data_IF_928261523983
#
_entry.id   IF_928261523983
#
_cell.length_a   1.000
_cell.length_b   1.000
_cell.length_c   1.000
_cell.angle_alpha   90.00
_cell.angle_beta   90.00
_cell.angle_gamma   90.00
#
_symmetry.space_group_name_H-M   'P 1'
#
loop_
_entity.id
_entity.type
_entity.pdbx_description
1 polymer ?
#
# COMPACT_ATOMS: atom_id res chain seq x y z
N UNK A 1 -14.87 0.88 -15.35
CA UNK A 1 -14.15 -0.09 -15.46
C UNK A 1 -13.09 -0.10 -16.32
N UNK A 2 -12.16 -0.74 -16.12
CA UNK A 2 -11.68 -0.73 -17.25
C UNK A 2 -10.75 -2.62 -17.47
N UNK A 3 -10.52 -2.82 -18.80
CA UNK A 3 -10.21 -4.62 -18.64
C UNK A 3 -8.72 -4.63 -18.82
N UNK A 4 -7.90 -5.29 -18.21
CA UNK A 4 -6.88 -6.42 -18.07
C UNK A 4 -6.71 -7.59 -18.37
N UNK A 5 -5.23 -7.98 -18.72
CA UNK A 5 -5.15 -9.08 -18.62
C UNK A 5 -3.99 -9.60 -18.03
N UNK A 6 -3.49 -10.98 -17.80
CA UNK A 6 -2.31 -10.93 -16.96
C UNK A 6 -1.85 -12.66 -17.30
N UNK A 7 -0.67 -13.16 -17.29
CA UNK A 7 -0.61 -14.40 -17.72
C UNK A 7 0.30 -15.38 -17.05
N UNK A 8 -0.42 -16.42 -16.91
CA UNK A 8 0.48 -17.42 -15.60
C UNK A 8 0.79 -18.27 -16.33
N UNK A 9 2.35 -18.56 -16.54
CA UNK A 9 2.68 -19.08 -17.49
C UNK A 9 3.33 -20.03 -16.30
N UNK A 10 3.29 -21.54 -16.38
CA UNK A 10 3.79 -22.93 -16.27
C UNK A 10 4.27 -23.80 -16.97
N UNK A 11 5.39 -24.56 -16.56
CA UNK A 11 6.30 -25.51 -17.20
C UNK A 11 6.45 -26.80 -15.95
N UNK A 12 6.27 -27.64 -16.14
CA UNK A 12 6.31 -28.56 -14.90
C UNK A 12 5.53 -28.54 -14.28
N UNK A 13 6.17 -28.37 -12.59
CA UNK A 13 5.84 -27.83 -11.42
C UNK A 13 6.01 -26.52 -11.37
N UNK A 14 6.84 -25.63 -12.18
CA UNK A 14 7.56 -24.13 -11.70
C UNK A 14 6.34 -23.33 -12.70
N UNK A 15 6.10 -22.12 -12.16
CA UNK A 15 5.57 -20.66 -12.31
C UNK A 15 6.17 -19.56 -12.51
N UNK A 16 6.24 -18.90 -13.71
CA UNK A 16 6.72 -17.68 -13.78
C UNK A 16 5.92 -16.77 -13.24
N UNK A 17 6.77 -15.59 -12.56
CA UNK A 17 6.84 -14.61 -11.55
C UNK A 17 7.51 -13.64 -11.99
N UNK A 18 6.98 -12.13 -12.29
CA UNK A 18 8.18 -11.20 -12.12
C UNK A 18 7.88 -10.15 -10.58
N UNK A 19 8.79 -9.23 -10.22
CA UNK A 19 8.66 -8.64 -9.45
C UNK A 19 8.50 -7.00 -9.97
N UNK A 20 7.64 -6.15 -9.86
CA UNK A 20 7.91 -4.99 -10.64
C UNK A 20 8.54 -3.98 -10.28
N UNK A 21 9.13 -2.65 -11.04
CA UNK A 21 9.94 -2.06 -10.70
C UNK A 21 9.24 -1.18 -9.35
N UNK A 22 10.07 -0.68 -8.47
CA UNK A 22 9.62 0.04 -7.28
C UNK A 22 9.01 1.69 -7.37
N UNK A 23 9.21 2.07 -8.48
CA UNK A 23 9.26 3.82 -9.25
C UNK A 23 7.68 3.68 -9.83
N UNK A 24 7.24 2.47 -9.77
CA UNK A 24 5.55 2.20 -11.17
C UNK A 24 4.28 3.05 -9.91
N UNK A 25 3.58 3.70 -10.49
CA UNK A 25 2.56 4.34 -9.89
C UNK A 25 1.73 2.91 -9.84
N UNK A 26 1.71 2.19 -10.23
CA UNK A 26 0.80 0.59 -9.59
C UNK A 26 1.59 -0.27 -9.34
N UNK A 27 1.09 -0.59 -8.10
CA UNK A 27 1.90 -1.97 -7.62
C UNK A 27 3.31 -1.50 -7.39
N UNK A 28 4.31 -0.83 -7.00
CA UNK A 28 5.56 -0.59 -7.27
C UNK A 28 5.97 -2.03 -6.45
N UNK A 29 6.96 -2.69 -6.96
CA UNK A 29 7.84 -3.71 -5.96
C UNK A 29 6.78 -5.49 -5.71
N UNK A 30 5.41 -5.27 -5.93
CA UNK A 30 4.53 -6.33 -5.55
C UNK A 30 5.61 -7.66 -6.90
N UNK A 31 5.43 -8.79 -6.14
CA UNK A 31 5.26 -9.76 -7.27
C UNK A 31 4.04 -10.01 -8.05
N UNK A 32 3.92 -10.28 -9.50
CA UNK A 32 2.99 -10.30 -10.21
C UNK A 32 2.97 -11.01 -11.25
N UNK A 33 2.15 -11.32 -12.03
CA UNK A 33 2.36 -12.12 -13.39
C UNK A 33 2.28 -11.05 -14.70
N UNK A 34 3.08 -11.15 -15.65
CA UNK A 34 3.31 -10.14 -16.58
C UNK A 34 1.82 -10.19 -17.47
N UNK A 35 1.57 -8.90 -17.79
CA UNK A 35 0.42 -7.91 -18.50
C UNK A 35 -0.03 -6.97 -17.82
N UNK A 36 -0.82 -6.46 -18.85
CA UNK A 36 -1.14 -5.27 -18.68
C UNK A 36 -2.81 -4.94 -19.15
N UNK A 37 -3.12 -3.59 -19.81
CA UNK A 37 -4.49 -3.04 -20.11
C UNK A 37 -5.02 -3.64 -21.44
N UNK A 38 -6.22 -3.92 -21.63
CA UNK A 38 -6.75 -3.96 -22.91
C UNK A 38 -7.24 -2.41 -23.08
N UNK A 39 -6.52 -2.62 -24.60
CA UNK A 39 -7.08 -1.16 -25.84
C UNK A 39 -7.65 -1.30 -26.81
N UNK A 40 -8.43 -0.53 -26.95
CA UNK A 40 -9.52 -0.62 -28.22
C UNK A 40 -8.22 -0.75 -29.53
N UNK A 41 -8.82 -1.83 -30.17
CA UNK A 41 -8.28 -2.08 -31.30
C UNK A 41 -7.10 -3.13 -30.53
N UNK A 42 -7.08 -3.75 -29.68
CA UNK A 42 -5.93 -5.01 -29.49
C UNK A 42 -6.95 -5.97 -30.31
N UNK A 43 -7.95 -6.44 -30.35
CA UNK A 43 -8.10 -7.34 -31.24
C UNK A 43 -7.11 -7.78 -32.76
N UNK A 44 -7.11 -6.55 -33.33
CA UNK A 44 -5.46 -7.07 -34.53
C UNK A 44 -4.74 -8.17 -34.17
N UNK A 45 -4.34 -7.91 -32.77
CA UNK A 45 -3.08 -8.52 -32.64
C UNK A 45 -3.39 -9.85 -31.86
N UNK A 46 -4.98 -10.74 -32.39
CA UNK A 46 -5.62 -12.15 -31.95
C UNK A 46 -5.36 -12.50 -33.58
N UNK A 47 -5.18 -13.78 -33.12
CA UNK A 47 -5.55 -15.32 -34.15
C UNK A 47 -6.29 -16.28 -33.70
N UNK A 48 -6.95 -16.60 -35.20
CA UNK A 48 -7.39 -17.79 -35.05
C UNK A 48 -6.82 -19.13 -34.84
N UNK A 49 -7.48 -19.55 -33.39
CA UNK A 49 -6.37 -20.90 -33.64
C UNK A 49 -6.94 -21.68 -32.33
N UNK A 50 -7.24 -22.88 -32.48
CA UNK A 50 -8.28 -23.74 -31.56
C UNK A 50 -7.60 -23.23 -30.02
N UNK A 51 -6.73 -23.21 -29.55
CA UNK A 51 -5.95 -22.91 -28.29
C UNK A 51 -6.67 -21.78 -27.53
N UNK A 52 -6.97 -20.98 -28.78
CA UNK A 52 -7.99 -19.41 -28.51
C UNK A 52 -9.07 -19.75 -28.32
N UNK A 53 -9.91 -20.62 -28.96
CA UNK A 53 -11.65 -21.17 -29.39
C UNK A 53 -12.23 -20.70 -27.91
N UNK A 54 -13.22 -19.78 -28.08
CA UNK A 54 -14.37 -19.08 -26.74
C UNK A 54 -13.11 -18.15 -26.19
N UNK A 55 -12.50 -17.69 -26.09
CA UNK A 55 -12.06 -16.34 -25.71
C UNK A 55 -12.08 -14.99 -26.34
N UNK A 56 -12.58 -13.89 -25.88
CA UNK A 56 -12.70 -12.75 -26.49
C UNK A 56 -11.76 -12.29 -27.04
N UNK A 57 -11.54 -12.03 -28.58
CA UNK A 57 -10.20 -11.56 -29.72
C UNK A 57 -9.31 -10.44 -28.55
N UNK A 58 -10.31 -9.34 -28.57
CA UNK A 58 -9.74 -8.32 -27.83
C UNK A 58 -9.12 -8.40 -26.11
N UNK A 59 -9.24 -9.78 -25.70
CA UNK A 59 -8.66 -10.12 -24.63
C UNK A 59 -7.29 -11.12 -25.02
N UNK A 60 -7.47 -12.24 -25.79
CA UNK A 60 -6.23 -12.52 -26.40
C UNK A 60 -4.82 -11.46 -27.26
N UNK A 61 -5.92 -10.60 -27.79
CA UNK A 61 -4.80 -9.07 -28.40
C UNK A 61 -3.90 -9.05 -27.65
N UNK A 62 -4.83 -8.35 -26.59
CA UNK A 62 -3.99 -7.68 -25.57
C UNK A 62 -3.06 -8.33 -25.09
N UNK A 63 -3.18 -9.81 -24.61
CA UNK A 63 -2.55 -10.82 -23.83
C UNK A 63 -1.29 -11.00 -24.92
N UNK A 64 -0.96 -10.91 -26.66
CA UNK A 64 -0.09 -11.23 -27.13
C UNK A 64 0.82 -9.80 -27.30
N UNK A 65 0.13 -8.34 -27.22
CA UNK A 65 0.86 -7.42 -27.11
C UNK A 65 1.24 -7.18 -26.09
N UNK A 66 0.92 -7.91 -24.79
CA UNK A 66 1.53 -7.46 -23.73
C UNK A 66 2.56 -8.36 -22.84
N UNK A 67 2.30 -9.19 -23.52
CA UNK A 67 3.77 -10.22 -23.60
C UNK A 67 4.92 -10.42 -24.75
N UNK A 68 4.97 -9.44 -25.64
CA UNK A 68 5.64 -9.46 -26.40
C UNK A 68 6.22 -7.91 -25.79
N UNK A 69 5.51 -6.59 -25.44
CA UNK A 69 6.48 -5.87 -24.72
C UNK A 69 6.85 -5.95 -23.74
N UNK A 70 6.50 -6.34 -22.82
CA UNK A 70 7.15 -6.75 -21.33
C UNK A 70 7.86 -8.40 -21.48
N UNK A 71 7.87 -9.01 -22.44
CA UNK A 71 9.20 -10.11 -22.03
C UNK A 71 9.31 -10.36 -23.40
N UNK A 72 9.30 -9.49 -24.43
CA UNK A 72 9.51 -9.85 -25.69
C UNK A 72 9.45 -11.61 -26.17
N UNK A 73 8.27 -12.20 -26.33
CA UNK A 73 8.31 -13.00 -26.12
C UNK A 73 6.63 -12.94 -26.99
N UNK A 74 6.69 -13.69 -28.39
CA UNK A 74 5.81 -14.37 -29.64
C UNK A 74 5.15 -15.30 -28.70
N UNK A 75 3.53 -15.03 -28.09
CA UNK A 75 2.70 -16.19 -28.08
C UNK A 75 2.62 -16.78 -29.08
N UNK A 76 2.22 -16.03 -30.51
CA UNK A 76 1.49 -16.14 -31.35
C UNK A 76 2.56 -17.46 -32.08
N UNK A 77 4.04 -16.94 -32.47
CA UNK A 77 4.65 -18.48 -33.15
C UNK A 77 4.94 -19.64 -32.12
N UNK A 78 4.73 -18.94 -30.81
CA UNK A 78 5.37 -20.29 -29.59
C UNK A 78 4.31 -21.43 -29.91
N UNK A 79 2.88 -20.48 -30.40
CA UNK A 79 1.63 -21.94 -30.16
C UNK A 79 1.88 -22.17 -32.20
N UNK A 80 2.40 -21.52 -32.82
CA UNK A 80 2.61 -22.83 -34.17
C UNK A 80 3.63 -23.58 -34.04
N UNK A 81 4.54 -23.13 -32.96
CA UNK A 81 5.70 -24.26 -33.05
C UNK A 81 5.48 -25.20 -32.05
N UNK A 82 4.18 -25.13 -31.73
CA UNK A 82 3.64 -26.28 -30.54
C UNK A 82 4.30 -26.31 -29.06
N UNK A 83 4.97 -25.08 -29.08
CA UNK A 83 5.29 -24.97 -27.57
C UNK A 83 4.55 -24.35 -26.48
N UNK A 84 3.42 -24.13 -26.86
CA UNK A 84 2.20 -23.95 -26.12
C UNK A 84 1.20 -25.52 -25.70
N UNK A 85 0.96 -25.69 -24.53
CA UNK A 85 0.17 -27.13 -24.50
C UNK A 85 -0.84 -27.13 -24.45
N UNK A 86 -1.50 -25.83 -23.63
CA UNK A 86 -3.23 -25.34 -23.59
C UNK A 86 -3.10 -24.04 -23.04
N UNK A 87 -4.19 -23.43 -23.39
CA UNK A 87 -4.36 -22.20 -22.50
C UNK A 87 -5.99 -22.12 -21.70
N UNK A 88 -5.88 -21.74 -20.51
CA UNK A 88 -7.27 -21.55 -20.30
C UNK A 88 -7.65 -21.05 -19.35
N UNK A 89 -8.50 -20.19 -19.04
CA UNK A 89 -8.93 -18.88 -18.31
C UNK A 89 -8.96 -19.01 -16.94
N UNK A 90 -8.25 -18.51 -16.11
CA UNK A 90 -7.83 -19.13 -14.90
C UNK A 90 -8.75 -18.47 -13.67
N UNK A 91 -9.28 -17.26 -14.17
CA UNK A 91 -10.65 -16.25 -13.19
C UNK A 91 -10.51 -15.24 -13.76
N UNK A 92 -11.22 -14.53 -13.32
CA UNK A 92 -11.45 -12.79 -13.24
C UNK A 92 -11.73 -11.94 -12.50
N UNK A 93 -10.76 -10.94 -11.94
CA UNK A 93 -10.27 -10.59 -10.36
C UNK A 93 -11.00 -9.38 -10.85
N UNK A 94 -12.27 -8.72 -9.97
CA UNK A 94 -12.90 -7.25 -9.95
C UNK A 94 -12.16 -6.18 -9.11
N UNK A 95 -11.61 -5.41 -9.65
CA UNK A 95 -11.47 -4.50 -8.26
C UNK A 95 -12.48 -3.81 -7.75
N UNK A 96 -11.87 -4.22 -6.33
CA UNK A 96 -13.24 -3.53 -5.51
C UNK A 96 -14.07 -2.23 -5.45
N UNK A 97 -14.85 -2.20 -5.12
CA UNK A 97 -15.74 -0.51 -5.51
C UNK A 97 -14.91 0.72 -4.47
N UNK A 98 -13.86 0.34 -3.82
CA UNK A 98 -13.46 1.48 -2.70
C UNK A 98 -12.41 2.24 -3.59
N UNK A 99 -11.58 1.27 -4.09
CA UNK A 99 -10.67 1.63 -5.29
C UNK A 99 -10.62 2.64 -6.48
N UNK A 100 -10.02 3.95 -6.16
CA UNK A 100 -10.25 5.01 -7.45
C UNK A 100 -10.43 4.50 -8.81
N UNK A 101 -9.21 3.81 -9.02
CA UNK A 101 -9.05 2.67 -10.42
C UNK A 101 -9.56 0.93 -10.53
N UNK A 102 -10.46 1.21 -11.20
CA UNK A 102 -10.73 0.04 -11.04
C UNK A 102 -10.77 -1.11 -12.42
N UNK A 103 -10.03 -2.11 -12.16
CA UNK A 103 -9.97 -3.54 -12.99
C UNK A 103 -10.89 -4.03 -13.13
N UNK A 104 -11.18 -4.84 -14.06
CA UNK A 104 -11.79 -6.22 -14.39
C UNK A 104 -10.70 -6.88 -15.15
N UNK A 105 -10.15 -7.88 -14.36
CA UNK A 105 -8.81 -7.93 -14.50
C UNK A 105 -8.38 -9.73 -15.06
N UNK A 106 -8.28 -10.07 -16.13
CA UNK A 106 -8.33 -11.65 -16.82
C UNK A 106 -6.97 -12.51 -16.80
N UNK A 107 -7.27 -13.18 -16.25
CA UNK A 107 -6.12 -14.10 -15.93
C UNK A 107 -6.31 -15.22 -16.87
N UNK A 108 -5.34 -15.35 -17.82
CA UNK A 108 -4.80 -16.99 -18.69
C UNK A 108 -3.90 -17.39 -18.15
N UNK A 109 -4.06 -19.05 -18.05
CA UNK A 109 -3.47 -19.71 -17.47
C UNK A 109 -2.35 -20.18 -19.00
N UNK A 110 -0.98 -19.83 -18.92
CA UNK A 110 -0.50 -20.75 -20.38
C UNK A 110 0.80 -21.89 -19.93
N UNK A 111 0.30 -22.83 -20.51
CA UNK A 111 0.98 -24.78 -20.14
C UNK A 111 2.01 -24.63 -21.24
N UNK A 112 3.38 -24.38 -21.13
CA UNK A 112 4.77 -24.56 -21.58
C UNK A 112 4.93 -26.15 -21.69
N UNK A 113 5.26 -26.35 -23.18
CA UNK A 113 6.20 -27.53 -23.14
C UNK A 113 7.88 -27.51 -23.04
N UNK A 114 8.25 -25.94 -23.10
CA UNK A 114 9.31 -25.75 -22.41
C UNK A 114 9.16 -24.42 -22.04
N UNK A 115 10.38 -24.01 -20.91
CA UNK A 115 10.77 -22.70 -20.45
C UNK A 115 11.19 -22.10 -21.51
N UNK A 116 10.58 -20.74 -22.18
CA UNK A 116 11.28 -19.83 -23.33
C UNK A 116 12.24 -19.16 -22.49
N UNK A 117 13.03 -17.93 -23.25
CA UNK A 117 14.00 -17.27 -22.80
C UNK A 117 13.41 -15.99 -22.99
N UNK A 118 12.57 -15.28 -21.88
CA UNK A 118 11.86 -14.24 -21.64
C UNK A 118 13.02 -12.86 -21.46
N UNK A 119 13.14 -11.50 -22.45
CA UNK A 119 13.78 -10.36 -22.25
C UNK A 119 12.77 -9.68 -21.31
N UNK A 120 12.70 -9.08 -20.45
CA UNK A 120 11.68 -8.28 -19.28
C UNK A 120 12.04 -6.92 -19.46
N UNK A 121 10.97 -6.08 -19.69
CA UNK A 121 11.53 -5.09 -19.93
C UNK A 121 11.73 -4.00 -19.07
N UNK A 122 13.17 -4.09 -18.30
CA UNK A 122 13.86 -3.15 -17.50
C UNK A 122 12.63 -2.19 -16.79
N UNK A 123 12.31 -1.34 -18.01
CA UNK A 123 11.57 -0.20 -17.26
C UNK A 123 9.82 -0.51 -16.45
N UNK A 124 9.57 -1.72 -16.05
CA UNK A 124 8.19 -2.59 -15.46
C UNK A 124 8.83 -3.56 -15.01
N UNK A 125 9.89 -4.16 -15.49
CA UNK A 125 10.19 -5.71 -14.45
C UNK A 125 11.65 -5.43 -13.90
N UNK A 126 11.34 -5.64 -12.35
CA UNK A 126 13.15 -5.36 -12.07
C UNK A 126 13.71 -6.59 -11.75
N UNK A 127 12.95 -8.09 -11.26
CA UNK A 127 13.38 -8.95 -11.58
C UNK A 127 12.37 -10.10 -12.04
N UNK A 128 12.53 -11.52 -12.71
CA UNK A 128 11.77 -12.42 -12.97
C UNK A 128 12.42 -13.59 -12.82
N UNK A 129 11.35 -14.34 -12.90
CA UNK A 129 11.72 -15.90 -12.42
C UNK A 129 11.07 -17.03 -12.38
N UNK A 130 11.85 -18.59 -12.85
CA UNK A 130 10.42 -19.50 -12.89
C UNK A 130 11.32 -20.45 -11.60
N UNK A 131 9.78 -20.69 -10.72
CA UNK A 131 9.72 -21.33 -9.06
C UNK A 131 8.56 -22.40 -9.48
N UNK A 132 9.31 -23.43 -8.45
CA UNK A 132 7.97 -24.05 -7.99
C UNK A 132 7.02 -23.71 -7.44
N UNK A 133 5.79 -24.04 -7.60
CA UNK A 133 4.29 -22.98 -7.66
C UNK A 133 4.35 -23.16 -5.57
N UNK A 134 4.89 -24.34 -5.08
CA UNK A 134 4.89 -24.33 -3.88
C UNK A 134 5.88 -23.58 -2.85
N UNK A 135 6.72 -23.11 -4.12
CA UNK A 135 8.44 -22.30 -3.35
C UNK A 135 8.25 -20.88 -3.61
N UNK A 136 7.00 -20.12 -4.59
CA UNK A 136 6.36 -19.13 -4.58
C UNK A 136 5.18 -18.84 -3.18
N UNK A 137 4.87 -19.75 -3.00
CA UNK A 137 3.66 -19.74 -2.17
C UNK A 137 4.51 -19.72 -0.60
N UNK A 138 5.35 -20.03 -0.29
CA UNK A 138 6.15 -20.42 0.46
C UNK A 138 6.63 -18.91 0.85
N UNK A 139 7.39 -18.13 -0.35
CA UNK A 139 7.86 -17.07 0.01
C UNK A 139 6.73 -15.98 0.32
N UNK A 140 5.54 -16.32 0.20
CA UNK A 140 4.07 -15.42 0.83
C UNK A 140 3.94 -15.73 1.71
N UNK A 141 3.72 -17.17 1.85
CA UNK A 141 3.39 -17.44 3.77
C UNK A 141 4.49 -16.88 4.77
N UNK A 142 5.90 -16.54 3.98
CA UNK A 142 7.07 -16.41 4.58
C UNK A 142 7.23 -14.43 4.78
N UNK A 143 6.26 -14.22 4.52
CA UNK A 143 6.27 -12.49 4.15
C UNK A 143 7.44 -12.05 2.99
N UNK A 144 7.74 -12.75 2.67
CA UNK A 144 8.86 -12.09 1.46
C UNK A 144 8.31 -11.78 0.12
N UNK A 145 6.89 -11.75 -0.07
CA UNK A 145 6.32 -11.52 -1.42
C UNK A 145 5.44 -10.62 -1.14
N UNK A 146 5.28 -8.99 -1.60
CA UNK A 146 4.21 -8.89 -1.66
C UNK A 146 3.50 -8.56 -2.94
N UNK A 147 2.11 -9.05 -2.87
CA UNK A 147 1.07 -9.63 -3.35
C UNK A 147 -0.02 -8.87 -3.57
N UNK A 148 -1.08 -9.17 -4.90
CA UNK A 148 -2.16 -8.73 -4.67
C UNK A 148 -3.21 -10.04 -4.54
N UNK A 149 -4.35 -9.44 -3.98
CA UNK A 149 -5.01 -10.81 -3.42
C UNK A 149 -5.13 -12.15 -4.37
N UNK A 150 -5.87 -11.42 -5.98
CA UNK A 150 -5.76 -12.85 -7.24
C UNK A 150 -4.80 -12.84 -7.96
N UNK A 151 -2.86 -12.79 -7.61
CA UNK A 151 -1.74 -13.20 -7.70
C UNK A 151 -1.30 -14.55 -6.52
N UNK A 152 -2.13 -13.83 -5.28
CA UNK A 152 -2.12 -14.78 -4.18
C UNK A 152 -3.09 -15.68 -4.15
N UNK A 153 -4.04 -15.31 -4.92
CA UNK A 153 -5.30 -16.96 -4.96
C UNK A 153 -4.75 -17.80 -5.91
N UNK A 154 -4.18 -17.09 -7.18
CA UNK A 154 -3.70 -18.26 -8.46
C UNK A 154 -2.58 -18.94 -8.01
N UNK A 155 -1.33 -18.40 -7.19
CA UNK A 155 -0.35 -19.10 -6.49
C UNK A 155 -1.05 -20.26 -5.60
N UNK A 156 -1.12 -19.49 -4.73
CA UNK A 156 -1.75 -20.61 -3.48
C UNK A 156 -2.62 -22.12 -4.29
N UNK A 157 -3.42 -21.90 -5.48
CA UNK A 157 -4.09 -22.59 -6.13
C UNK A 157 -3.46 -23.88 -7.01
N UNK A 158 -2.50 -22.95 -7.59
CA UNK A 158 -1.08 -23.52 -8.28
C UNK A 158 0.08 -24.46 -7.27
N UNK A 159 -0.08 -24.07 -6.15
CA UNK A 159 1.38 -24.72 -5.58
C UNK A 159 0.16 -26.30 -4.45
N UNK A 160 -1.15 -25.96 -4.53
CA UNK A 160 -1.96 -26.92 -3.97
C UNK A 160 -2.14 -28.40 -4.85
N UNK A 161 -2.69 -28.12 -6.22
CA UNK A 161 -3.08 -28.42 -8.06
C UNK A 161 -1.88 -27.63 -9.09
N UNK A 162 -0.85 -27.85 -9.72
CA UNK A 162 -0.28 -27.38 -10.26
C UNK A 162 -1.01 -27.37 -12.12
N UNK A 163 -2.06 -28.68 -11.68
CA UNK A 163 -2.89 -29.01 -13.29
C UNK A 163 -4.19 -27.82 -13.08
N UNK A 164 -4.71 -27.56 -12.07
CA UNK A 164 -5.67 -26.51 -12.08
C UNK A 164 -5.82 -25.78 -13.23
N UNK A 165 -7.10 -25.53 -13.91
CA UNK A 165 -7.00 -24.71 -14.81
C UNK A 165 -7.27 -23.54 -14.83
N UNK A 166 -8.92 -23.15 -13.99
CA UNK A 166 -9.36 -22.63 -13.29
C UNK A 166 -9.96 -22.62 -11.95
N UNK A 167 -10.21 -21.28 -11.35
CA UNK A 167 -10.83 -21.05 -9.96
C UNK A 167 -11.79 -20.49 -9.64
N UNK A 168 -12.89 -20.79 -9.11
CA UNK A 168 -14.10 -20.40 -9.01
C UNK A 168 -14.57 -20.31 -7.30
N UNK A 169 -15.26 -19.38 -6.67
CA UNK A 169 -14.47 -18.05 -7.11
C UNK A 169 -13.63 -17.19 -7.27
N UNK A 170 -13.12 -16.24 -8.07
CA UNK A 170 -11.55 -16.23 -8.55
C UNK A 170 -11.47 -14.70 -7.94
N UNK A 171 -12.80 -13.60 -7.67
CA UNK A 171 -12.84 -12.54 -7.08
C UNK A 171 -13.51 -12.78 -5.62
N UNK A 172 -12.74 -12.14 -4.84
CA UNK A 172 -14.13 -11.86 -3.57
C UNK A 172 -15.12 -11.09 -3.75
N UNK A 173 -16.44 -11.51 -2.92
CA UNK A 173 -17.34 -10.65 -2.77
C UNK A 173 -17.35 -10.45 -1.21
N UNK A 174 -16.95 -9.11 -0.94
CA UNK A 174 -17.07 -8.48 0.49
C UNK A 174 -18.72 -8.42 0.55
N UNK A 175 -18.93 -8.61 1.53
CA UNK A 175 -20.43 -8.01 2.00
C UNK A 175 -20.74 -6.55 1.96
N UNK A 176 -21.88 -6.25 1.95
CA UNK A 176 -21.91 -4.58 1.90
C UNK A 176 -22.15 -4.16 3.00
N UNK A 177 -22.13 -4.67 4.72
CA UNK A 177 -22.04 -4.30 5.41
C UNK A 177 -20.90 -4.62 6.50
N UNK A 178 -19.58 -5.05 5.53
CA UNK A 178 -18.39 -5.36 6.62
C UNK A 178 -17.51 -4.62 5.41
N UNK A 179 -15.80 -4.28 5.78
CA UNK A 179 -15.03 -3.95 5.44
C UNK A 179 -14.21 -4.83 4.58
N UNK A 180 -13.22 -4.26 3.57
CA UNK A 180 -12.27 -4.98 2.65
C UNK A 180 -11.52 -5.60 3.63
N UNK A 181 -11.08 -6.76 3.98
CA UNK A 181 -9.62 -6.60 5.27
C UNK A 181 -8.93 -7.42 3.96
N UNK A 182 -7.74 -6.99 3.37
CA UNK A 182 -7.10 -7.05 2.60
C UNK A 182 -5.61 -7.77 3.08
N UNK A 183 -5.09 -9.00 2.26
CA UNK A 183 -3.71 -9.20 2.87
C UNK A 183 -2.64 -8.97 1.76
N UNK A 184 -2.03 -8.39 1.76
CA UNK A 184 -1.10 -8.23 0.80
C UNK A 184 0.31 -8.69 1.20
N UNK A 185 0.51 -9.19 2.34
CA UNK A 185 1.59 -9.61 3.33
C UNK A 185 0.84 -10.70 3.88
N UNK A 186 1.01 -11.78 4.45
CA UNK A 186 0.62 -13.06 4.75
C UNK A 186 0.81 -12.40 6.69
N UNK A 187 -0.13 -12.26 6.92
CA UNK A 187 -0.45 -12.16 8.43
C UNK A 187 -0.62 -11.09 8.74
N UNK A 188 -0.86 -9.78 7.49
CA UNK A 188 -1.05 -8.65 8.15
C UNK A 188 -2.28 -7.94 7.28
N UNK A 189 -3.52 -7.98 7.97
CA UNK A 189 -5.01 -7.69 7.49
C UNK A 189 -4.93 -6.20 7.35
N UNK A 190 -5.09 -5.79 5.93
CA UNK A 190 -5.45 -4.18 5.83
C UNK A 190 -6.50 -3.93 5.73
N UNK A 191 -7.03 -2.48 6.34
CA UNK A 191 -9.26 -2.20 6.55
C UNK A 191 -8.75 -0.56 6.42
N UNK A 192 -8.94 -0.47 4.56
CA UNK A 192 -9.27 0.80 4.49
C UNK A 192 -10.47 1.15 5.08
N UNK A 193 -10.46 1.87 6.19
CA UNK A 193 -11.86 2.46 7.10
C UNK A 193 -11.92 3.63 6.67
N UNK A 194 -13.06 4.13 5.87
CA UNK A 194 -13.64 5.66 5.67
C UNK A 194 -13.41 6.32 6.59
N UNK A 195 -12.97 7.64 6.22
CA UNK A 195 -12.28 8.41 7.51
C UNK A 195 -12.57 9.52 7.14
N UNK A 196 -12.72 10.79 7.64
CA UNK A 196 -12.09 12.36 7.72
C UNK A 196 -11.02 12.78 7.47
N UNK A 197 -10.26 11.91 6.39
CA UNK A 197 -9.07 12.57 6.20
C UNK A 197 -8.53 13.44 5.06
N UNK A 198 -7.91 13.88 4.96
CA UNK A 198 -7.81 15.20 3.86
C UNK A 198 -7.25 14.35 2.40
N UNK A 199 -8.47 15.33 1.28
CA UNK A 199 -8.25 14.85 -0.01
C UNK A 199 -6.64 15.18 -0.48
N UNK A 200 -6.24 13.77 -1.26
CA UNK A 200 -7.37 13.06 -1.76
C UNK A 200 -7.93 11.38 -1.38
N UNK A 201 -7.38 11.34 -0.25
CA UNK A 201 -7.67 10.22 0.52
C UNK A 201 -9.11 10.15 0.73
N UNK A 202 -9.29 8.65 1.01
CA UNK A 202 -10.79 9.06 1.60
C UNK A 202 -11.31 7.73 2.66
N UNK A 203 -9.71 7.49 3.32
CA UNK A 203 -9.90 6.05 4.30
C UNK A 203 -8.43 6.58 5.00
N UNK A 204 -8.09 6.23 6.20
CA UNK A 204 -7.48 5.85 6.56
C UNK A 204 -7.27 4.18 7.00
N UNK A 205 -6.28 3.44 6.47
CA UNK A 205 -5.34 2.36 6.32
C UNK A 205 -5.40 1.26 8.16
N UNK A 206 -6.91 1.06 8.87
CA UNK A 206 -6.28 0.39 9.74
C UNK A 206 -5.29 -0.96 9.78
N UNK A 207 -4.33 -1.33 10.71
CA UNK A 207 -3.48 -2.54 10.26
C UNK A 207 -3.98 -3.33 11.60
N UNK A 208 -4.39 -4.33 11.20
CA UNK A 208 -4.62 -5.80 11.94
C UNK A 208 -3.77 -6.65 12.18
N UNK A 209 -2.98 -6.74 12.97
CA UNK A 209 -1.53 -7.49 13.27
C UNK A 209 -1.24 -8.20 14.80
N UNK A 210 -1.05 -9.20 14.99
CA UNK A 210 -0.65 -9.83 15.96
C UNK A 210 -0.85 -12.06 15.40
N UNK A 211 0.29 -12.52 15.67
CA UNK A 211 -0.22 -13.96 15.46
C UNK A 211 -0.98 -14.67 16.59
N UNK A 212 -1.65 -15.66 16.30
CA UNK A 212 -2.27 -16.26 17.64
C UNK A 212 -1.15 -16.65 18.55
N UNK A 213 -2.18 -16.38 19.52
CA UNK A 213 -1.21 -16.50 21.17
C UNK A 213 -0.43 -14.90 21.71
N UNK A 214 -0.43 -13.73 20.27
CA UNK A 214 0.09 -12.58 20.82
C UNK A 214 -0.87 -11.45 21.11
N UNK A 215 -0.56 -10.30 21.28
CA UNK A 215 -1.49 -9.44 21.90
C UNK A 215 -1.84 -9.00 19.94
N UNK A 216 -3.06 -8.51 19.69
CA UNK A 216 -3.44 -8.19 18.34
C UNK A 216 -3.80 -7.00 18.60
N UNK A 217 -3.02 -6.13 17.27
CA UNK A 217 -3.72 -5.11 17.59
C UNK A 217 -4.35 -4.34 16.07
N UNK A 218 -4.97 -3.54 16.53
CA UNK A 218 -5.69 -2.59 15.41
C UNK A 218 -4.98 -1.33 15.46
N UNK A 219 -4.58 -0.95 14.10
CA UNK A 219 -3.52 0.41 14.51
C UNK A 219 -5.05 1.36 13.97
N UNK A 220 -5.09 2.74 14.05
CA UNK A 220 -5.87 3.85 13.93
C UNK A 220 -7.19 3.73 13.16
N UNK A 221 -8.06 2.98 14.01
CA UNK A 221 -9.73 2.43 13.66
C UNK A 221 -10.35 4.07 13.48
N UNK A 222 -10.51 4.85 12.68
CA UNK A 222 -10.70 6.19 12.39
C UNK A 222 -12.52 5.87 11.32
N UNK A 223 -13.61 5.56 12.05
CA UNK A 223 -14.55 5.52 10.74
C UNK A 223 -15.51 6.97 11.22
N UNK A 224 -15.52 7.58 9.89
CA UNK A 224 -16.46 8.87 10.02
C UNK A 224 -17.98 8.96 10.28
N UNK A 225 -18.27 7.72 9.98
CA UNK A 225 -19.80 7.54 10.26
C UNK A 225 -20.18 6.73 11.28
N UNK A 226 -21.22 5.94 11.92
CA UNK A 226 -21.72 5.13 12.77
C UNK A 226 -21.86 3.92 12.00
N UNK A 227 -22.25 4.28 10.48
CA UNK A 227 -22.33 3.22 9.54
C UNK A 227 -20.64 2.41 8.90
N UNK A 228 -20.00 3.47 9.06
CA UNK A 228 -18.49 2.79 8.65
C UNK A 228 -18.19 2.54 9.93
N UNK A 229 -18.31 2.63 11.42
CA UNK A 229 -18.05 2.08 12.22
C UNK A 229 -18.99 0.31 13.06
N UNK A 230 -20.11 0.74 12.05
CA UNK A 230 -20.44 -0.74 12.43
C UNK A 230 -20.30 -1.91 11.36
N UNK A 231 -19.63 -1.25 9.79
CA UNK A 231 -18.74 -1.71 8.84
C UNK A 231 -18.01 -2.45 9.85
N UNK A 232 -16.89 -1.97 10.18
CA UNK A 232 -15.60 -2.07 11.27
C UNK A 232 -15.59 -3.22 11.80
N UNK A 233 -17.16 -2.96 13.06
CA UNK A 233 -16.89 -3.46 14.06
C UNK A 233 -17.72 -5.21 13.30
N UNK A 234 -18.58 -5.44 12.09
CA UNK A 234 -18.95 -6.74 11.48
C UNK A 234 -17.64 -7.39 10.91
N UNK A 235 -16.73 -6.60 10.64
CA UNK A 235 -15.10 -6.53 10.15
C UNK A 235 -14.67 -8.10 10.84
N UNK A 236 -14.31 -6.70 12.11
CA UNK A 236 -13.31 -7.36 13.10
C UNK A 236 -14.15 -8.56 14.02
N UNK A 237 -15.49 -8.99 13.99
CA UNK A 237 -16.34 -10.04 14.35
C UNK A 237 -15.24 -11.54 14.80
N UNK A 238 -14.73 -11.93 13.33
CA UNK A 238 -14.17 -13.10 13.39
C UNK A 238 -12.73 -12.81 14.17
N UNK A 239 -12.34 -11.96 13.97
CA UNK A 239 -10.71 -11.48 14.77
C UNK A 239 -10.63 -10.38 15.35
N UNK A 240 -11.31 -10.35 16.68
CA UNK A 240 -11.35 -9.15 17.68
C UNK A 240 -9.75 -9.09 18.10
N UNK A 241 -9.36 -7.43 17.67
CA UNK A 241 -8.36 -7.02 18.50
C UNK A 241 -8.63 -7.02 20.09
N UNK A 242 -7.11 -7.04 20.68
CA UNK A 242 -6.89 -7.42 21.87
C UNK A 242 -6.59 -5.93 22.58
N UNK A 243 -5.86 -4.50 21.77
CA UNK A 243 -5.84 -3.25 22.01
C UNK A 243 -6.02 -2.59 20.70
N UNK A 244 -6.06 -0.76 20.92
CA UNK A 244 -6.10 -0.46 19.70
C UNK A 244 -5.29 0.56 19.92
N UNK A 245 -4.13 0.76 18.73
CA UNK A 245 -2.94 1.66 18.74
C UNK A 245 -3.38 2.71 17.69
N UNK A 246 -3.12 3.72 18.50
CA UNK A 246 -2.83 5.28 18.08
C UNK A 246 -1.91 5.78 17.64
N UNK A 247 -1.45 5.96 16.03
CA UNK A 247 0.03 6.32 15.60
C UNK A 247 0.03 7.66 16.19
N UNK A 248 -0.82 8.53 16.13
CA UNK A 248 -0.86 9.87 16.45
C UNK A 248 -1.93 10.67 16.72
N UNK A 249 -1.83 11.77 16.94
CA UNK A 249 -3.49 12.60 17.80
C UNK A 249 -4.34 13.32 16.61
N UNK A 250 -3.99 13.05 15.07
CA UNK A 250 -4.80 13.94 14.23
C UNK A 250 -6.06 13.08 14.38
N UNK A 251 -7.32 13.79 13.98
CA UNK A 251 -8.38 13.32 14.06
C UNK A 251 -8.73 12.14 13.68
N UNK A 252 -8.38 12.41 12.27
CA UNK A 252 -8.28 10.97 10.79
C UNK A 252 -7.97 9.61 11.42
N UNK A 253 -7.07 9.48 12.52
CA UNK A 253 -6.44 8.40 13.25
C UNK A 253 -6.70 7.91 14.31
N UNK A 254 -8.06 8.25 14.46
CA UNK A 254 -8.42 8.15 16.24
C UNK A 254 -9.91 8.59 16.23
N UNK A 255 -10.91 8.75 15.16
CA UNK A 255 -12.51 9.46 15.53
C UNK A 255 -12.92 8.37 15.49
N UNK A 256 -13.78 8.41 16.45
CA UNK A 256 -14.84 6.99 17.02
C UNK A 256 -13.69 5.65 18.06
N UNK A 257 -12.48 6.06 17.61
CA UNK A 257 -11.32 4.61 18.35
C UNK A 257 -12.16 4.75 19.65
N UNK A 258 -12.59 5.46 20.54
CA UNK A 258 -12.84 5.14 21.79
C UNK A 258 -14.23 4.38 21.49
N UNK A 259 -15.63 4.69 21.03
CA UNK A 259 -16.65 4.06 21.07
C UNK A 259 -16.38 2.83 20.79
N UNK A 260 -15.14 2.45 19.89
CA UNK A 260 -15.15 1.14 19.13
C UNK A 260 -13.79 0.40 20.55
N UNK A 261 -13.05 1.09 21.26
CA UNK A 261 -12.30 0.69 22.62
C UNK A 261 -13.53 0.15 23.31
N UNK A 262 -14.81 0.79 23.84
CA UNK A 262 -15.66 0.90 24.73
C UNK A 262 -16.10 -0.18 24.29
N UNK A 263 -16.84 -0.67 23.41
CA UNK A 263 -17.58 -1.67 22.50
C UNK A 263 -16.78 -2.81 23.00
N UNK A 264 -15.61 -2.73 22.78
CA UNK A 264 -14.60 -4.03 22.86
C UNK A 264 -14.12 -4.60 24.01
N UNK A 265 -14.23 -3.53 24.96
CA UNK A 265 -13.61 -3.52 26.42
C UNK A 265 -11.93 -3.52 26.54
N UNK A 266 -11.34 -3.22 25.48
CA UNK A 266 -9.87 -3.23 25.42
C UNK A 266 -9.38 -1.66 25.55
N UNK A 267 -7.89 -1.65 25.93
CA UNK A 267 -7.08 -0.58 26.21
C UNK A 267 -6.79 0.04 24.87
N UNK A 268 -6.38 1.25 25.11
CA UNK A 268 -6.15 2.29 23.97
C UNK A 268 -4.59 2.14 24.18
N UNK A 269 -3.22 2.41 23.33
CA UNK A 269 -2.50 2.00 23.16
C UNK A 269 -1.65 3.47 22.40
N UNK A 270 -0.92 4.30 22.68
CA UNK A 270 -0.71 5.71 22.21
C UNK A 270 0.95 6.60 23.17
N UNK A 271 1.50 6.71 22.61
CA UNK A 271 2.38 7.67 22.80
C UNK A 271 1.68 9.23 23.93
N UNK A 272 2.54 9.42 24.98
CA UNK A 272 2.32 9.98 26.13
C UNK A 272 2.14 11.43 25.05
N UNK A 273 2.51 11.73 24.16
CA UNK A 273 2.70 13.03 23.69
C UNK A 273 1.04 13.32 22.53
N UNK A 274 0.84 11.67 22.09
CA UNK A 274 -0.71 11.96 21.59
C UNK A 274 -1.70 12.31 22.53
N UNK A 275 -1.81 11.18 23.53
CA UNK A 275 -2.59 11.62 24.68
C UNK A 275 -3.29 12.80 25.01
N UNK A 276 -1.73 13.35 25.34
CA UNK A 276 -1.80 15.29 25.48
C UNK A 276 -2.51 15.82 25.10
N UNK A 277 -1.93 16.00 23.39
CA UNK A 277 -2.84 16.59 22.40
C UNK A 277 -4.33 15.76 22.35
N UNK A 278 -4.01 14.85 22.56
CA UNK A 278 -6.11 14.42 22.14
C UNK A 278 -6.38 15.28 23.34
N UNK A 279 -6.33 15.22 24.48
CA UNK A 279 -6.72 15.81 26.23
C UNK A 279 -7.06 16.86 25.81
N UNK A 280 -6.07 18.02 25.28
CA UNK A 280 -6.16 19.66 24.84
C UNK A 280 -7.01 19.74 23.61
N UNK A 281 -6.92 18.89 23.07
CA UNK A 281 -8.37 19.44 21.97
C UNK A 281 -8.94 18.75 21.95
N UNK A 282 -9.59 17.74 22.33
CA UNK A 282 -11.33 17.01 22.60
C UNK A 282 -11.77 17.41 23.82
N UNK A 283 -10.89 17.56 24.93
CA UNK A 283 -11.39 17.23 26.33
C UNK A 283 -10.93 16.42 27.20
N UNK A 284 -10.53 16.04 28.59
CA UNK A 284 -10.15 15.36 29.52
C UNK A 284 -10.65 14.46 29.96
N UNK A 285 -11.65 14.26 29.37
CA UNK A 285 -12.76 13.25 29.08
C UNK A 285 -12.90 12.34 28.24
N UNK A 286 -12.24 12.34 27.34
CA UNK A 286 -11.85 11.82 25.83
C UNK A 286 -11.98 10.40 26.13
N UNK A 287 -10.78 9.78 27.16
CA UNK A 287 -10.31 8.56 27.32
C UNK A 287 -11.34 7.92 28.28
N UNK A 288 -12.55 9.03 28.79
CA UNK A 288 -13.42 8.46 30.13
C UNK A 288 -13.60 6.63 30.01
N UNK A 289 -13.65 5.69 31.25
CA UNK A 289 -13.69 4.59 30.77
C UNK A 289 -12.95 3.52 30.25
N UNK A 290 -11.68 4.22 29.51
CA UNK A 290 -10.94 2.96 28.85
C UNK A 290 -9.44 3.25 29.42
N UNK A 291 -8.61 1.88 29.42
CA UNK A 291 -7.49 1.76 30.27
C UNK A 291 -6.62 3.06 28.62
N UNK A 292 -5.64 4.12 29.20
CA UNK A 292 -4.97 4.35 28.21
C UNK A 292 -3.24 3.79 28.51
N UNK A 293 -2.49 2.82 27.83
CA UNK A 293 -1.55 2.23 28.07
C UNK A 293 -0.19 2.97 27.08
N UNK A 294 0.97 3.34 27.59
CA UNK A 294 1.63 3.87 27.06
C UNK A 294 2.88 3.20 26.11
N UNK A 295 3.56 3.24 24.96
CA UNK A 295 4.40 2.73 23.69
C UNK A 295 5.46 3.86 23.73
N UNK A 296 6.54 3.52 23.24
CA UNK A 296 7.89 4.61 22.99
C UNK A 296 8.99 3.60 21.98
N UNK A 297 9.66 4.26 21.66
CA UNK A 297 10.40 3.53 20.77
C UNK A 297 11.57 2.36 21.41
N UNK A 298 11.48 1.29 20.61
CA UNK A 298 12.45 0.31 20.99
C UNK A 298 11.54 -1.26 21.68
N UNK A 299 10.03 -0.75 21.94
CA UNK A 299 8.94 -1.32 22.91
C UNK A 299 8.45 -2.12 21.45
N UNK A 300 8.44 -3.74 22.29
CA UNK A 300 7.88 -4.91 20.91
C UNK A 300 6.58 -4.94 21.32
N UNK A 301 5.75 -5.05 20.71
CA UNK A 301 4.19 -4.59 20.70
C UNK A 301 3.14 -5.93 20.69
N UNK A 302 3.70 -6.72 19.26
CA UNK A 302 3.38 -7.92 19.38
C UNK A 302 4.05 -8.61 17.99
N UNK A 303 3.85 -10.08 17.95
CA UNK A 303 4.63 -10.52 16.92
C UNK A 303 4.30 -10.74 15.46
N UNK A 304 4.72 -10.86 14.17
CA UNK A 304 4.44 -11.19 13.55
C UNK A 304 5.54 -11.93 12.67
N UNK A 305 4.71 -13.64 12.04
CA UNK A 305 5.49 -14.58 11.93
C UNK A 305 6.08 -15.33 12.72
N UNK A 306 6.03 -14.95 14.41
CA UNK A 306 7.03 -15.69 15.35
C UNK A 306 8.00 -14.50 15.41
N UNK A 307 8.29 -13.19 14.58
CA UNK A 307 9.04 -12.08 15.08
C UNK A 307 8.49 -10.81 15.38
N UNK A 308 9.06 -10.60 16.70
CA UNK A 308 8.54 -9.72 17.54
C UNK A 308 8.47 -8.22 16.52
N UNK A 309 7.28 -7.14 16.75
CA UNK A 309 7.24 -6.09 16.01
C UNK A 309 7.50 -4.86 16.96
N UNK A 310 8.43 -4.17 16.57
CA UNK A 310 9.05 -3.50 17.24
C UNK A 310 8.10 -1.19 16.82
N UNK A 311 7.89 -1.02 18.13
CA UNK A 311 7.90 0.41 17.72
C UNK A 311 9.46 1.22 17.34
N UNK A 312 8.60 2.27 16.10
CA UNK A 312 9.41 3.39 16.12
C UNK A 312 8.71 4.71 16.23
N UNK A 313 9.67 5.45 17.10
CA UNK A 313 9.02 6.86 17.06
C UNK A 313 9.96 7.46 16.17
N UNK A 314 8.34 8.30 14.97
CA UNK A 314 8.48 9.05 13.91
C UNK A 314 8.52 10.35 13.86
N UNK A 315 8.91 11.14 15.00
CA UNK A 315 8.91 12.37 14.86
C UNK A 315 9.17 13.71 13.70
N UNK A 316 8.02 14.52 13.43
CA UNK A 316 8.22 15.47 12.52
C UNK A 316 6.68 16.25 11.59
N UNK A 317 6.23 15.14 11.73
CA UNK A 317 4.88 15.40 10.94
C UNK A 317 3.73 15.90 12.84
N UNK A 318 3.68 15.13 13.44
CA UNK A 318 3.28 15.45 14.66
C UNK A 318 4.42 14.83 15.58
N UNK A 319 4.70 14.99 16.70
CA UNK A 319 5.48 15.10 17.88
C UNK A 319 5.43 13.88 18.70
N UNK A 320 4.25 13.44 18.70
CA UNK A 320 4.18 11.90 19.47
C UNK A 320 4.03 10.88 18.04
N UNK A 321 4.42 10.66 17.07
CA UNK A 321 4.04 9.77 15.82
C UNK A 321 4.45 8.60 16.21
N UNK A 322 4.34 7.51 15.85
CA UNK A 322 4.92 6.08 15.99
C UNK A 322 4.72 5.90 14.71
N UNK A 323 5.72 4.36 14.42
CA UNK A 323 5.11 3.27 13.02
C UNK A 323 5.90 1.97 14.32
N UNK A 324 5.34 1.11 13.42
CA UNK A 324 5.63 -0.30 13.23
C UNK A 324 6.48 -0.96 12.45
N UNK A 325 7.00 -1.88 12.80
CA UNK A 325 8.38 -2.87 11.96
C UNK A 325 8.91 -4.07 12.54
N UNK A 326 8.65 -5.46 12.12
CA UNK A 326 9.28 -6.36 12.56
C UNK A 326 11.21 -6.18 12.27
N UNK A 327 11.65 -6.48 13.38
CA UNK A 327 12.99 -6.78 13.43
C UNK A 327 13.94 -6.75 12.24
N UNK A 328 13.04 -7.73 11.23
CA UNK A 328 13.86 -7.95 9.97
C UNK A 328 13.66 -6.84 8.89
N UNK A 329 12.45 -6.22 9.13
CA UNK A 329 12.33 -4.79 8.68
C UNK A 329 11.88 -5.35 6.95
N UNK A 330 10.65 -6.39 6.90
CA UNK A 330 9.95 -7.40 5.75
C UNK A 330 9.23 -6.09 5.38
N UNK A 331 8.85 -5.23 6.15
CA UNK A 331 7.89 -4.28 6.35
C UNK A 331 8.15 -3.43 7.10
N UNK A 332 7.52 -1.64 6.94
CA UNK A 332 7.35 -0.94 7.82
C UNK A 332 6.32 -0.01 7.48
N UNK A 333 5.21 -0.14 8.65
CA UNK A 333 4.06 1.03 9.16
C UNK A 333 4.95 1.79 9.34
N UNK A 334 4.63 3.54 8.51
CA UNK A 334 5.53 4.40 8.78
C UNK A 334 4.54 5.22 9.34
N UNK A 335 3.45 5.30 9.45
CA UNK A 335 2.08 6.17 9.33
C UNK A 335 2.04 7.71 8.43
N UNK A 336 1.85 8.34 8.80
CA UNK A 336 1.63 9.84 8.15
C UNK A 336 3.28 10.49 7.74
N UNK A 337 4.42 9.07 7.84
CA UNK A 337 5.79 9.78 7.57
C UNK A 337 5.65 10.34 5.63
N UNK A 338 5.20 9.24 5.09
CA UNK A 338 5.13 9.51 3.21
C UNK A 338 3.19 9.54 3.14
N UNK A 339 2.98 9.93 2.39
CA UNK A 339 1.57 9.42 1.21
C UNK A 339 1.89 9.20 -0.50
N UNK A 340 1.15 8.04 -0.55
CA UNK A 340 1.71 7.82 -1.95
C UNK A 340 0.64 9.11 -3.30
N UNK A 341 0.98 9.73 -3.86
CA UNK A 341 0.79 10.65 -4.77
C UNK A 341 0.62 12.32 -4.08
N UNK A 342 0.71 12.67 -3.28
CA UNK A 342 0.71 13.53 -2.65
C UNK A 342 2.07 14.01 -1.36
N UNK A 343 1.97 15.23 -0.60
CA UNK A 343 3.30 15.38 0.33
C UNK A 343 2.00 15.39 1.71
N UNK A 344 3.05 14.92 2.72
CA UNK A 344 2.13 15.29 4.02
C UNK A 344 1.99 16.58 4.69
N UNK A 345 1.05 17.32 5.36
CA UNK A 345 1.35 18.27 5.68
C UNK A 345 2.68 18.37 7.30
N UNK A 346 3.46 19.41 7.15
CA UNK A 346 3.93 19.38 8.50
C UNK A 346 3.01 20.47 9.63
N UNK A 347 2.26 20.13 9.97
CA UNK A 347 1.76 21.18 10.96
C UNK A 347 2.20 21.82 12.32
N UNK A 348 1.79 22.77 12.25
CA UNK A 348 2.27 23.74 13.95
C UNK A 348 1.48 23.84 14.92
N UNK A 349 1.09 23.24 16.00
CA UNK A 349 2.36 23.75 16.77
C UNK A 349 3.15 22.29 16.79
N UNK A 350 2.58 20.98 16.47
CA UNK A 350 3.36 20.09 16.47
C UNK A 350 3.95 19.15 15.79
N UNK A 351 4.45 19.56 14.37
CA UNK A 351 5.18 19.48 13.40
C UNK A 351 6.56 20.06 12.96
N UNK A 352 7.74 19.31 12.83
CA UNK A 352 8.97 19.93 12.90
C UNK A 352 9.80 19.75 11.51
N UNK A 353 9.78 20.44 10.42
CA UNK A 353 10.70 20.25 9.24
C UNK A 353 12.00 18.89 9.28
N UNK A 354 12.62 19.99 10.50
CA UNK A 354 14.08 19.38 10.94
C UNK A 354 14.00 17.85 11.12
N UNK A 355 13.04 18.06 12.11
CA UNK A 355 12.84 16.27 12.15
C UNK A 355 12.18 15.24 11.44
N UNK A 356 11.47 15.67 10.75
CA UNK A 356 10.61 14.83 9.72
C UNK A 356 11.84 14.88 8.55
N UNK A 357 12.90 15.37 8.34
CA UNK A 357 14.02 15.58 7.42
C UNK A 357 15.02 14.38 8.21
N UNK A 358 15.01 14.14 9.46
CA UNK A 358 16.03 13.62 10.23
C UNK A 358 15.20 11.87 10.33
N UNK A 359 14.36 11.77 10.79
CA UNK A 359 13.54 10.64 10.72
C UNK A 359 13.14 10.38 8.99
N UNK A 360 12.51 11.21 7.83
CA UNK A 360 12.80 10.47 6.62
C UNK A 360 14.08 9.42 6.19
N UNK A 361 15.33 10.41 6.75
CA UNK A 361 16.69 10.29 6.53
C UNK A 361 16.93 8.26 7.00
N UNK A 362 16.47 8.56 8.73
CA UNK A 362 16.20 7.84 9.34
C UNK A 362 15.83 5.91 8.59
N UNK A 363 15.33 5.91 8.26
CA UNK A 363 14.15 4.95 7.46
C UNK A 363 14.49 4.80 6.26
N UNK A 364 14.85 5.90 5.57
CA UNK A 364 15.83 5.57 4.10
C UNK A 364 16.73 4.54 4.65
N UNK A 365 17.64 4.49 5.62
CA UNK A 365 18.71 4.02 6.12
C UNK A 365 18.75 2.70 6.47
N UNK A 366 17.42 2.23 7.36
CA UNK A 366 16.90 1.27 7.75
C UNK A 366 16.70 0.38 6.65
N UNK A 367 16.30 1.00 5.61
CA UNK A 367 15.70 0.23 3.90
C UNK A 367 14.99 -0.85 4.53
N UNK A 368 13.83 -0.57 4.93
CA UNK A 368 12.94 -1.38 4.36
C UNK A 368 12.12 -2.21 3.21
N UNK A 369 11.92 -3.40 3.03
CA UNK A 369 11.46 -3.98 2.20
C UNK A 369 9.87 -3.67 1.49
N UNK A 370 8.82 -3.06 2.28
CA UNK A 370 8.24 -2.83 2.04
C UNK A 370 7.67 -1.37 2.93
N UNK A 371 7.29 -0.54 2.59
CA UNK A 371 6.90 1.13 2.85
C UNK A 371 5.38 0.87 3.00
N UNK A 372 4.58 0.90 4.30
CA UNK A 372 2.78 1.17 4.74
C UNK A 372 2.53 2.34 4.89
N UNK A 373 1.76 2.88 4.51
CA UNK A 373 1.46 4.42 4.85
C UNK A 373 0.29 4.33 5.77
N UNK A 374 -0.07 5.26 6.28
CA UNK A 374 -1.41 5.50 6.61
C UNK A 374 -2.52 5.42 5.52
N UNK A 375 -2.17 6.35 4.74
CA UNK A 375 -3.26 6.33 3.22
C UNK A 375 -2.80 5.98 2.06
N UNK A 376 -3.50 5.31 1.16
CA UNK A 376 -2.86 4.46 0.18
C UNK A 376 -2.43 3.06 -0.14
N UNK A 377 -1.23 2.54 -0.93
CA UNK A 377 -1.53 1.25 -1.11
C UNK A 377 0.00 1.00 0.02
N UNK A 378 0.52 -0.08 0.64
CA UNK A 378 2.04 -0.57 0.35
C UNK A 378 3.01 -0.65 -0.75
N UNK A 379 3.86 -0.36 -0.75
CA UNK A 379 4.83 -0.32 -1.73
C UNK A 379 5.95 -0.89 -1.57
N UNK A 380 6.74 -1.85 -1.89
CA UNK A 380 7.72 -2.54 -2.16
C UNK A 380 9.20 -1.19 -2.47
N UNK A 381 9.72 -1.14 -1.33
CA UNK A 381 11.43 -0.47 -1.49
C UNK A 381 11.14 1.11 -0.25
N UNK A 382 12.11 1.62 -0.62
CA UNK A 382 12.40 2.84 -0.02
C UNK A 382 11.78 3.87 -1.13
N UNK A 383 11.46 4.00 -2.21
CA UNK A 383 11.54 4.62 -3.67
C UNK A 383 11.06 6.04 -3.23
N UNK A 384 9.67 5.73 -2.24
CA UNK A 384 8.76 6.75 -1.77
C UNK A 384 9.22 7.84 -1.25
N UNK A 385 10.26 7.22 0.03
CA UNK A 385 10.79 7.80 0.76
C UNK A 385 11.87 8.23 0.28
N UNK A 386 12.04 7.93 -0.81
CA UNK A 386 13.43 8.75 -1.12
C UNK A 386 12.93 10.30 -2.07
N UNK A 387 11.80 9.95 -2.90
CA UNK A 387 11.20 10.96 -3.69
C UNK A 387 10.92 12.11 -3.14
N UNK A 388 10.08 11.72 -1.37
CA UNK A 388 10.06 12.95 -0.68
C UNK A 388 10.90 13.15 -0.79
N UNK A 389 11.77 13.42 0.52
CA UNK A 389 12.68 13.45 0.91
C UNK A 389 13.46 14.39 -0.25
N UNK A 390 14.03 13.97 -1.47
CA UNK A 390 14.49 14.88 -2.85
C UNK A 390 13.38 15.77 -3.00
N UNK A 391 12.19 15.79 -3.25
CA UNK A 391 11.29 16.72 -3.45
C UNK A 391 10.68 17.65 -2.40
N UNK A 392 11.03 17.26 -0.97
CA UNK A 392 10.87 18.54 -0.03
C UNK A 392 12.90 19.65 -0.07
N UNK A 393 13.76 18.79 -0.24
CA UNK A 393 15.02 19.56 -0.88
C UNK A 393 14.98 20.40 -1.43
N UNK A 394 14.04 20.20 -3.26
CA UNK A 394 14.32 20.49 -3.96
C UNK A 394 12.94 22.43 -3.71
N UNK A 395 12.20 21.61 -3.22
CA UNK A 395 11.35 22.71 -2.43
C UNK A 395 12.15 23.93 -1.62
N UNK A 396 12.49 23.45 -0.42
CA UNK A 396 13.46 23.87 0.17
C UNK A 396 14.37 24.72 -0.20
N UNK A 397 15.54 24.48 -1.85
CA UNK A 397 16.36 25.50 -1.98
C UNK A 397 15.14 25.89 -2.78
N UNK A 398 14.53 26.06 -3.79
CA UNK A 398 13.41 27.45 -4.09
C UNK A 398 13.14 28.09 -3.08
N UNK A 399 12.43 28.18 -1.62
CA UNK A 399 12.64 29.21 -1.19
C UNK A 399 13.58 29.38 -0.30
N UNK A 400 14.56 29.33 -0.26
CA UNK A 400 15.82 29.63 0.19
C UNK A 400 16.55 30.84 -0.94
N UNK A 401 16.23 30.27 -2.39
CA UNK A 401 16.91 31.28 -3.15
C UNK A 401 16.08 32.36 -3.58
N UNK A 402 14.40 32.51 -3.31
CA UNK A 402 13.15 33.37 -3.27
C UNK A 402 13.30 34.46 -2.09
N UNK A 403 13.69 33.77 -0.65
CA UNK A 403 14.32 34.93 0.49
C UNK A 403 15.83 35.46 -0.02
N UNK A 404 16.36 34.38 -0.70
CA UNK A 404 17.56 35.05 -0.90
C UNK A 404 17.63 36.76 -1.81
N UNK A 405 16.78 36.45 -2.65
CA UNK A 405 16.21 37.53 -3.47
C UNK A 405 15.33 38.56 -2.90
N UNK A 406 14.94 38.84 -1.29
CA UNK A 406 14.40 39.73 -0.64
C UNK A 406 13.31 39.47 -0.26
N UNK A 407 12.51 38.16 -0.80
CA UNK A 407 10.93 38.03 -1.24
C UNK A 407 10.48 37.86 0.67
N UNK A 408 9.39 37.83 0.93
CA UNK A 408 9.11 37.53 2.32
C UNK A 408 7.90 37.15 2.62
N UNK A 409 7.18 36.44 3.63
CA UNK A 409 5.35 36.20 3.37
C UNK A 409 4.82 35.84 2.68
N UNK A 410 3.98 36.32 1.92
CA UNK A 410 3.05 36.76 1.13
C UNK A 410 3.73 36.61 -0.36
N UNK A 411 4.39 37.60 -0.35
CA UNK A 411 5.02 37.42 -2.03
C UNK A 411 5.98 36.19 -1.80
N UNK A 412 6.41 35.48 -0.65
CA UNK A 412 7.08 34.18 -0.87
C UNK A 412 6.36 32.87 -1.14
N UNK A 413 5.27 32.97 -0.46
CA UNK A 413 3.80 32.12 -0.81
C UNK A 413 3.23 32.26 -2.27
N UNK A 414 3.28 33.86 -2.80
CA UNK A 414 2.78 33.72 -3.87
C UNK A 414 3.78 33.54 -5.16
N UNK A 415 4.77 33.57 -4.98
CA UNK A 415 6.10 33.15 -6.04
C UNK A 415 6.15 31.54 -5.84
N UNK A 416 6.34 30.82 -4.74
CA UNK A 416 6.05 29.61 -4.26
C UNK A 416 4.86 28.68 -5.50
N UNK A 417 3.67 29.10 -5.36
CA UNK A 417 2.60 28.65 -5.73
C UNK A 417 1.69 29.32 -6.50
N UNK A 418 1.92 29.42 -7.67
CA UNK A 418 1.34 30.67 -8.37
C UNK A 418 0.15 29.89 -8.82
N UNK A 419 -1.10 30.59 -8.66
CA UNK A 419 -2.26 30.28 -8.85
C UNK A 419 -2.85 29.44 -7.93
N UNK A 420 -2.29 29.29 -6.85
CA UNK A 420 -2.74 28.01 -5.87
C UNK A 420 -4.76 28.45 -5.40
N UNK A 421 -5.22 27.42 -4.95
CA UNK A 421 -6.70 27.42 -4.40
C UNK A 421 -6.77 27.98 -3.11
N UNK A 422 -7.78 29.20 -3.06
CA UNK A 422 -7.59 30.20 -1.89
C UNK A 422 -7.66 29.36 -0.64
N UNK A 423 -8.25 28.26 -1.25
CA UNK A 423 -8.54 27.19 0.82
C UNK A 423 -7.34 26.16 1.07
N UNK A 424 -6.33 26.69 -0.10
CA UNK A 424 -4.89 25.79 0.19
C UNK A 424 -3.61 26.72 0.48
N UNK A 425 -4.27 27.96 0.76
CA UNK A 425 -2.96 29.02 0.72
C UNK A 425 -2.44 29.13 2.34
N UNK A 426 -3.81 28.81 3.29
CA UNK A 426 -3.05 28.62 4.85
C UNK A 426 -1.75 27.65 4.84
N UNK A 427 -2.20 26.10 4.15
CA UNK A 427 -1.14 25.68 4.27
C UNK A 427 0.20 25.41 3.73
N UNK A 428 0.13 26.44 2.46
CA UNK A 428 1.42 26.73 1.75
C UNK A 428 1.79 27.96 2.55
N UNK A 429 1.05 29.08 3.46
CA UNK A 429 2.12 29.81 4.34
C UNK A 429 2.96 29.08 5.55
N UNK A 430 2.03 27.66 6.05
CA UNK A 430 2.98 26.81 6.75
C UNK A 430 3.92 26.35 6.72
N UNK A 431 3.44 25.42 5.44
CA UNK A 431 4.96 24.58 4.68
C UNK A 431 6.25 25.75 4.61
N UNK A 432 6.17 26.95 4.02
CA UNK A 432 7.36 27.83 3.61
C UNK A 432 7.83 27.96 4.91
N UNK A 433 6.79 28.10 6.09
CA UNK A 433 7.69 28.84 7.62
C UNK A 433 8.27 27.73 8.14
N UNK A 434 7.49 26.59 7.86
CA UNK A 434 8.49 25.44 8.67
C UNK A 434 9.69 24.89 7.62
N UNK A 435 9.65 25.22 6.53
CA UNK A 435 10.87 25.81 5.79
C UNK A 435 12.32 26.37 5.76
N UNK A 436 11.83 27.44 6.19
CA UNK A 436 12.42 28.79 6.97
C UNK A 436 12.62 28.98 8.41
N UNK A 437 12.10 28.29 9.41
CA UNK A 437 12.43 27.58 10.47
C UNK A 437 13.50 26.95 10.77
N UNK A 438 13.37 25.56 9.86
CA UNK A 438 14.61 24.68 9.63
C UNK A 438 15.99 25.40 8.87
N UNK A 439 16.02 26.22 8.05
CA UNK A 439 16.76 26.83 7.77
C UNK A 439 17.43 28.21 9.06
N UNK A 440 16.78 28.49 9.87
CA UNK A 440 17.17 29.27 11.07
C UNK A 440 16.83 30.73 10.38
N UNK A 441 16.32 30.61 9.45
CA UNK A 441 15.85 32.06 8.59
C UNK A 441 14.35 32.89 9.39
N UNK A 442 13.32 31.98 10.08
CA UNK A 442 12.67 32.34 10.94
C UNK A 442 12.95 32.45 12.56
N UNK A 443 12.50 32.89 13.35
CA UNK A 443 11.98 32.81 14.54
C UNK A 443 11.20 32.43 15.09
N UNK A 444 11.31 31.26 16.09
CA UNK A 444 9.71 30.06 16.73
C UNK A 444 8.92 31.11 17.14
#
# INVERSE_FOLDING_TARGET
MRDAVAAIFTHDDEVFSIRRQIYLRAFPGYTAFPGGKVDAGDESYAIEHPLFEGFPAVEIGALVRELEEELAFDLVEAVRLQQVRRISKFGTALTPPFQKVRFNAHFYKIELSKKPSFIPDSGEIHSCEWKPAVALWQDYLLGESLMVRPNMHAIKALALDISVTSTEPFSEVFPDDELPCIEFLNGLGFLPVPSNTLPPATSTNALLLGDDGSLRILTDPSPASDEALQCLKNTLSNQLPDAILLTHHHPDHHERATDLALDLDVPIICTRNTELRILERFGSSYFDGIEVQYIKQDDVITQWLGHPVICHELPGHDDGMVGLAPESLAWFYVADLVEPGTTVVIPEPEGDMSEYFKTLKRVIRLNPDVVIPSHGLPMGGIHLLEKTLKHREVREQQILDFYNAGLREDALVNAMYPELDQKLVPLAHQNVRQHLKKLGLAEV
#
